data_IF_796853360566
#
_entry.id   IF_796853360566
#
_cell.length_a   1.000
_cell.length_b   1.000
_cell.length_c   1.000
_cell.angle_alpha   90.00
_cell.angle_beta   90.00
_cell.angle_gamma   90.00
#
_symmetry.space_group_name_H-M   'P 1'
#
loop_
_entity.id
_entity.type
_entity.pdbx_description
1 polymer ?
#
# COMPACT_ATOMS: atom_id res chain seq x y z
N UNK A 1 8.86 -14.12 -15.30
CA UNK A 1 8.83 -14.45 -14.07
C UNK A 1 9.25 -13.65 -12.97
N UNK A 2 9.27 -12.60 -13.47
CA UNK A 2 10.15 -11.38 -12.53
C UNK A 2 8.44 -10.55 -11.56
N UNK A 3 6.93 -10.73 -12.20
CA UNK A 3 6.22 -10.76 -11.34
C UNK A 3 6.18 -10.45 -9.93
N UNK A 4 6.38 -12.05 -9.92
CA UNK A 4 5.34 -12.92 -8.73
C UNK A 4 6.36 -12.45 -7.28
N UNK A 5 7.92 -12.19 -7.95
CA UNK A 5 9.22 -11.90 -6.93
C UNK A 5 8.42 -10.71 -6.19
N UNK A 6 8.27 -9.12 -7.35
CA UNK A 6 7.67 -7.79 -6.90
C UNK A 6 6.76 -8.01 -5.86
N UNK A 7 5.64 -8.74 -6.11
CA UNK A 7 4.38 -8.91 -5.13
C UNK A 7 4.91 -9.78 -3.87
N UNK A 8 6.14 -10.96 -4.12
CA UNK A 8 6.31 -11.18 -2.82
C UNK A 8 6.90 -10.28 -1.85
N UNK A 9 7.98 -9.47 -2.64
CA UNK A 9 8.88 -8.31 -1.96
C UNK A 9 7.55 -7.80 -1.11
N UNK A 10 6.66 -7.01 -1.94
CA UNK A 10 5.71 -5.97 -1.40
C UNK A 10 4.94 -6.47 -0.37
N UNK A 11 4.72 -7.90 -0.42
CA UNK A 11 4.07 -8.71 0.84
C UNK A 11 4.84 -8.70 2.07
N UNK A 12 5.93 -8.56 1.69
CA UNK A 12 7.16 -8.78 3.26
C UNK A 12 6.96 -6.61 3.15
N UNK A 13 7.14 -5.97 2.69
CA UNK A 13 7.06 -4.65 3.13
C UNK A 13 5.74 -4.29 3.72
N UNK A 14 4.67 -5.09 3.73
CA UNK A 14 3.33 -4.59 4.14
C UNK A 14 3.49 -4.71 5.73
N UNK A 15 4.21 -5.88 5.85
CA UNK A 15 4.22 -6.43 7.75
C UNK A 15 4.91 -5.38 8.81
N UNK A 16 4.32 -4.46 9.42
CA UNK A 16 4.33 -3.67 9.85
C UNK A 16 4.23 -3.54 11.93
N UNK A 17 4.43 -3.05 12.83
CA UNK A 17 4.20 -3.18 13.96
C UNK A 17 2.76 -2.57 14.58
N UNK A 18 1.97 -2.36 13.25
CA UNK A 18 0.43 -1.54 13.71
C UNK A 18 -0.50 -2.61 13.12
N UNK A 19 -1.41 -3.59 13.83
CA UNK A 19 -2.20 -4.48 13.04
C UNK A 19 -3.47 -3.94 11.63
N UNK A 20 -3.60 -2.32 12.06
CA UNK A 20 -4.42 -1.79 11.55
C UNK A 20 -4.09 -1.74 9.88
N UNK A 21 -2.45 -1.39 9.76
CA UNK A 21 -1.75 -0.80 9.00
C UNK A 21 -1.65 -2.59 7.91
N UNK A 22 -1.45 -3.43 8.75
CA UNK A 22 -1.22 -4.54 7.89
C UNK A 22 -3.04 -5.27 7.37
N UNK A 23 -3.49 -5.34 7.71
CA UNK A 23 -4.80 -5.53 7.13
C UNK A 23 -5.23 -4.49 6.26
N UNK A 24 -4.61 -3.13 5.95
CA UNK A 24 -5.19 -2.95 5.09
C UNK A 24 -4.34 -2.71 4.03
N UNK A 25 -2.79 -2.97 4.14
CA UNK A 25 -1.91 -3.11 2.98
C UNK A 25 -1.98 -4.46 2.27
N UNK A 26 -2.24 -5.62 3.20
CA UNK A 26 -2.33 -6.84 2.83
C UNK A 26 -3.58 -7.19 1.61
N UNK A 27 -4.81 -6.45 2.50
CA UNK A 27 -6.04 -6.56 1.48
C UNK A 27 -5.26 -5.82 0.06
N UNK A 28 -5.64 -4.75 0.04
CA UNK A 28 -4.96 -4.06 -0.97
C UNK A 28 -3.91 -4.66 -2.06
N UNK A 29 -2.88 -5.50 -1.83
CA UNK A 29 -2.04 -6.40 -2.47
C UNK A 29 -2.98 -7.61 -2.47
N UNK A 30 -3.82 -8.34 -1.94
CA UNK A 30 -4.61 -9.35 -2.66
C UNK A 30 -5.58 -9.30 -3.87
N UNK A 31 -6.10 -7.80 -3.48
CA UNK A 31 -6.72 -6.91 -4.33
C UNK A 31 -6.15 -6.78 -6.36
N UNK A 32 -5.01 -6.43 -5.51
CA UNK A 32 -4.36 -5.88 -6.87
C UNK A 32 -3.21 -6.82 -7.73
N UNK A 33 -3.26 -8.00 -6.77
CA UNK A 33 -1.98 -8.96 -6.97
C UNK A 33 -1.17 -9.11 -8.58
N UNK A 34 -2.55 -8.96 -9.61
CA UNK A 34 -2.31 -9.39 -10.77
C UNK A 34 -1.37 -7.83 -11.29
N UNK A 35 -2.09 -6.52 -11.10
CA UNK A 35 -1.59 -5.27 -11.51
C UNK A 35 -0.63 -4.92 -11.24
N UNK A 36 0.12 -5.43 -9.55
CA UNK A 36 0.88 -5.05 -8.96
C UNK A 36 2.13 -5.76 -9.45
N UNK A 37 1.97 -7.18 -9.86
CA UNK A 37 2.85 -8.05 -11.08
C UNK A 37 3.29 -7.54 -12.46
N UNK A 38 2.27 -6.60 -13.03
CA UNK A 38 2.24 -5.97 -14.01
C UNK A 38 2.92 -4.64 -13.87
N UNK A 39 3.68 -4.63 -12.66
CA UNK A 39 4.17 -3.08 -12.61
C UNK A 39 3.37 -1.62 -12.40
N UNK A 40 1.98 -2.08 -12.57
CA UNK A 40 1.14 -1.03 -11.91
C UNK A 40 1.75 -0.47 -10.09
N UNK A 41 1.14 0.58 -10.12
CA UNK A 41 1.57 1.35 -9.04
C UNK A 41 2.60 1.68 -8.50
N UNK A 42 3.62 2.57 -9.16
CA UNK A 42 5.31 2.31 -8.88
C UNK A 42 5.40 3.14 -7.42
N UNK A 43 4.72 3.81 -7.35
CA UNK A 43 4.86 4.84 -6.00
C UNK A 43 4.38 3.93 -4.60
N UNK A 44 3.52 2.68 -4.64
CA UNK A 44 3.41 1.98 -3.61
C UNK A 44 4.67 1.20 -2.90
N UNK A 45 5.65 1.07 -3.54
CA UNK A 45 6.83 0.80 -3.18
C UNK A 45 7.47 2.04 -2.31
N UNK A 46 7.68 2.85 -2.64
CA UNK A 46 8.00 4.22 -2.43
C UNK A 46 7.32 4.44 -0.96
N UNK A 47 6.21 4.42 -0.98
CA UNK A 47 5.21 4.55 0.22
C UNK A 47 5.44 3.67 1.17
N UNK A 48 5.64 2.67 0.68
CA UNK A 48 6.16 1.54 2.01
C UNK A 48 7.54 2.01 2.20
N UNK A 49 8.29 2.38 1.92
CA UNK A 49 9.27 2.88 3.00
C UNK A 49 9.24 4.00 4.10
N UNK A 50 7.98 4.84 4.20
CA UNK A 50 7.67 5.58 5.06
C UNK A 50 7.59 4.98 6.35
N UNK A 51 7.69 5.37 8.11
CA UNK A 51 7.32 5.16 8.90
C UNK A 51 5.77 4.65 9.57
N UNK A 52 5.41 3.41 9.98
CA UNK A 52 4.38 3.25 10.64
C UNK A 52 3.00 4.44 11.35
N UNK A 53 3.82 5.20 11.79
CA UNK A 53 3.09 6.71 12.29
C UNK A 53 2.66 7.70 10.89
N UNK A 54 3.50 7.96 9.85
CA UNK A 54 3.15 8.65 9.35
C UNK A 54 1.89 8.09 8.48
N UNK A 55 2.79 6.17 7.99
CA UNK A 55 1.38 6.20 6.94
C UNK A 55 0.28 5.88 7.42
N UNK A 56 -0.17 5.69 9.03
CA UNK A 56 -1.26 5.72 9.49
C UNK A 56 -1.91 7.17 9.60
N UNK A 57 -1.43 8.19 10.07
CA UNK A 57 -2.05 9.61 9.89
C UNK A 57 -2.64 9.57 8.65
N UNK A 58 -1.68 9.19 7.39
CA UNK A 58 -2.42 9.71 6.15
C UNK A 58 -3.75 8.42 5.92
N UNK A 59 -3.89 7.22 6.41
CA UNK A 59 -5.12 6.29 5.96
C UNK A 59 -6.18 7.09 7.01
N UNK A 60 -6.11 7.80 8.28
CA UNK A 60 -6.79 8.44 9.12
C UNK A 60 -6.90 9.58 8.48
N UNK A 61 -6.44 10.36 7.70
CA UNK A 61 -6.56 11.85 7.50
C UNK A 61 -5.92 11.45 6.21
N UNK A 62 -6.75 11.16 5.13
CA UNK A 62 -6.28 11.10 3.72
C UNK A 62 -5.78 12.58 3.57
N UNK A 63 -6.53 13.67 3.10
CA UNK A 63 -6.86 14.82 2.81
C UNK A 63 -5.20 15.43 3.15
N UNK A 64 -4.30 15.00 4.19
CA UNK A 64 -3.53 15.27 4.62
C UNK A 64 -1.84 14.56 3.71
N UNK A 65 -2.60 13.50 2.91
CA UNK A 65 -1.49 12.63 2.24
C UNK A 65 -0.65 13.41 1.55
N UNK A 66 0.71 12.93 1.32
CA UNK A 66 1.56 13.36 0.18
C UNK A 66 0.43 13.58 -1.05
N UNK A 67 0.90 14.42 -2.36
CA UNK A 67 0.36 14.56 -3.43
C UNK A 67 0.73 13.33 -4.18
N UNK A 68 2.31 13.01 -4.33
CA UNK A 68 2.59 11.68 -4.27
C UNK A 68 1.88 10.61 -4.11
N UNK A 69 1.43 10.44 -3.07
CA UNK A 69 0.49 8.71 -2.55
C UNK A 69 -0.93 9.31 -2.15
N UNK A 70 -1.16 10.56 -2.39
CA UNK A 70 -2.52 10.91 -2.14
C UNK A 70 -3.98 10.04 -2.94
N UNK A 71 -3.32 9.51 -4.22
CA UNK A 71 -4.54 8.68 -4.88
C UNK A 71 -4.13 6.92 -4.73
N UNK A 72 -3.46 6.68 -4.07
CA UNK A 72 -2.83 5.12 -3.67
C UNK A 72 -3.39 5.04 -2.30
N UNK A 73 -3.35 6.30 -1.20
CA UNK A 73 -3.90 6.02 0.04
C UNK A 73 -5.09 6.22 -0.12
N UNK A 74 -5.80 7.19 -0.83
CA UNK A 74 -7.22 6.71 -1.05
C UNK A 74 -8.09 5.71 -1.67
N UNK A 75 -7.14 4.76 -1.97
CA UNK A 75 -7.35 3.49 -3.05
C UNK A 75 -7.47 2.69 -2.11
N UNK A 76 -6.87 2.61 -1.07
CA UNK A 76 -6.09 1.73 -0.28
C UNK A 76 -8.06 1.99 1.32
N UNK A 77 -7.92 3.13 1.70
CA UNK A 77 -8.46 3.38 2.39
C UNK A 77 -10.36 3.41 2.45
N UNK A 78 -10.41 3.56 0.99
CA UNK A 78 -11.53 3.73 0.77
C UNK A 78 -12.13 2.12 -0.10
N UNK A 79 -11.96 0.69 0.55
CA UNK A 79 -11.99 -0.17 0.11
C UNK A 79 -12.77 -0.40 -0.96
N UNK A 80 -13.49 -1.95 -1.52
CA UNK A 80 -14.15 -1.84 -2.26
C UNK A 80 -15.54 -0.83 -2.84
N UNK A 81 -15.66 -0.04 -3.53
CA UNK A 81 -17.07 -0.16 -3.70
C UNK A 81 -17.11 -0.62 -4.94
#
# INVERSE_FOLDING_TARGET
>A
MAGFERVSKLKWLCRRGMKELDILLERFILENEFSLSAGSWPEFEAMLACEDDQLWDWFQHPAEADERYWKLVMRISSGPG
#
